data_IF_946450705232
#
_entry.id   IF_946450705232
#
_cell.length_a   1.000
_cell.length_b   1.000
_cell.length_c   1.000
_cell.angle_alpha   90.00
_cell.angle_beta   90.00
_cell.angle_gamma   90.00
#
_symmetry.space_group_name_H-M   'P 1'
#
loop_
_entity.id
_entity.type
_entity.pdbx_description
1 polymer ?
#
# COMPACT_ATOMS: atom_id res chain seq x y z
N UNK A 1 6.40 31.29 18.64
CA UNK A 1 5.88 30.29 17.58
C UNK A 1 5.55 31.48 16.49
N UNK A 2 6.06 32.53 16.52
CA UNK A 2 6.53 33.78 15.27
C UNK A 2 7.26 33.66 14.03
N UNK A 3 8.34 32.64 14.60
CA UNK A 3 9.30 32.52 13.94
C UNK A 3 9.22 31.35 12.42
N UNK A 4 8.73 30.21 13.08
CA UNK A 4 8.35 29.16 12.56
C UNK A 4 7.35 29.68 11.68
N UNK A 5 5.88 30.47 11.75
CA UNK A 5 5.15 30.58 10.58
C UNK A 5 5.86 31.85 9.58
N UNK A 6 6.89 32.21 9.82
CA UNK A 6 7.55 33.12 8.81
C UNK A 6 8.48 32.52 7.91
N UNK A 7 9.26 31.10 8.55
CA UNK A 7 10.13 30.60 7.54
C UNK A 7 8.81 29.76 6.90
N UNK A 8 7.68 29.16 7.62
CA UNK A 8 6.93 28.22 6.81
C UNK A 8 5.99 29.24 5.41
N UNK A 9 5.66 30.39 5.69
CA UNK A 9 5.25 31.75 4.43
C UNK A 9 6.22 31.25 3.05
N UNK A 10 7.98 31.85 3.46
CA UNK A 10 9.22 32.32 2.66
C UNK A 10 8.72 30.44 1.97
N UNK A 11 8.80 29.63 2.35
CA UNK A 11 8.72 28.51 1.86
C UNK A 11 7.98 27.90 0.27
N UNK A 12 7.00 28.48 0.98
CA UNK A 12 5.54 28.71 -0.14
C UNK A 12 5.54 29.74 -0.85
N UNK A 13 6.33 30.68 -0.84
CA UNK A 13 6.23 31.77 -2.05
C UNK A 13 7.75 31.07 -2.95
N UNK A 14 8.29 30.71 -2.11
CA UNK A 14 9.91 29.93 -3.25
C UNK A 14 9.04 28.99 -4.06
N UNK A 15 8.52 28.57 -3.84
CA UNK A 15 7.96 27.54 -4.76
C UNK A 15 6.86 27.64 -6.24
N UNK A 16 6.59 29.26 -6.10
CA UNK A 16 5.63 29.89 -7.01
C UNK A 16 6.53 31.03 -7.60
N UNK A 17 7.53 30.82 -7.55
CA UNK A 17 8.83 31.99 -8.31
C UNK A 17 8.44 31.43 -10.14
N UNK A 18 8.42 32.49 -10.76
CA UNK A 18 8.54 32.60 -12.30
C UNK A 18 10.36 32.67 -12.13
N UNK A 19 10.44 31.80 -13.44
CA UNK A 19 11.57 31.57 -13.57
C UNK A 19 12.27 32.56 -13.99
N UNK A 20 13.54 33.25 -13.22
CA UNK A 20 14.56 34.25 -13.45
C UNK A 20 15.20 34.04 -14.33
N UNK A 21 15.90 35.07 -15.03
CA UNK A 21 16.76 35.09 -16.00
C UNK A 21 18.05 34.02 -15.58
N UNK A 22 18.70 34.02 -14.38
CA UNK A 22 19.45 33.05 -13.64
C UNK A 22 19.34 31.73 -13.49
N UNK A 23 17.82 31.07 -14.27
CA UNK A 23 17.24 29.90 -14.09
C UNK A 23 18.01 29.57 -15.57
N UNK A 24 18.16 30.30 -16.56
CA UNK A 24 18.66 29.63 -17.64
C UNK A 24 20.41 29.58 -17.74
N UNK A 25 21.13 29.84 -16.78
CA UNK A 25 22.44 29.25 -16.25
C UNK A 25 22.36 27.13 -16.37
N UNK A 26 23.50 26.70 -16.70
CA UNK A 26 23.72 25.64 -16.63
C UNK A 26 24.26 25.30 -15.01
N UNK A 27 23.21 24.26 -14.30
CA UNK A 27 23.48 24.15 -13.01
C UNK A 27 24.44 24.17 -12.86
N UNK A 28 25.63 23.99 -11.55
CA UNK A 28 26.24 23.86 -11.12
C UNK A 28 26.87 22.38 -10.65
N UNK A 29 27.68 21.88 -10.95
CA UNK A 29 28.04 20.21 -11.01
C UNK A 29 28.12 19.68 -9.10
N UNK A 30 28.27 20.55 -8.17
CA UNK A 30 28.22 20.44 -7.10
C UNK A 30 26.51 20.54 -6.70
N UNK A 31 25.70 21.84 -7.31
CA UNK A 31 24.33 21.85 -7.26
C UNK A 31 23.60 20.46 -7.36
N UNK A 32 23.78 20.12 -8.56
CA UNK A 32 23.44 18.93 -9.15
C UNK A 32 23.61 18.20 -8.45
N UNK A 33 24.68 17.61 -7.95
CA UNK A 33 25.01 16.33 -7.05
C UNK A 33 23.83 16.37 -5.56
N UNK A 34 24.03 17.74 -5.07
CA UNK A 34 23.18 17.72 -3.92
C UNK A 34 21.88 17.70 -4.45
N UNK A 35 21.02 17.94 -5.25
CA UNK A 35 19.91 17.86 -6.02
C UNK A 35 19.32 16.76 -6.29
N UNK A 36 20.28 16.00 -6.32
CA UNK A 36 19.83 14.26 -6.79
C UNK A 36 20.26 13.49 -4.97
N UNK A 37 21.03 14.25 -4.76
CA UNK A 37 21.40 13.45 -3.39
C UNK A 37 19.94 14.28 -2.12
N UNK A 38 19.31 14.94 -2.52
CA UNK A 38 18.29 15.15 -1.78
C UNK A 38 17.32 14.77 -1.98
N UNK A 39 16.94 14.85 -3.16
CA UNK A 39 15.46 13.31 -4.36
C UNK A 39 15.80 11.95 -3.68
N UNK A 40 17.15 11.43 -3.73
CA UNK A 40 17.09 10.41 -2.92
C UNK A 40 16.69 10.31 -1.65
N UNK A 41 17.25 10.99 -0.75
CA UNK A 41 16.46 11.26 0.61
C UNK A 41 15.11 11.52 0.88
N UNK A 42 14.29 12.67 0.16
CA UNK A 42 12.90 12.65 0.30
C UNK A 42 12.14 11.38 -0.35
N UNK A 43 12.96 10.55 -1.67
CA UNK A 43 12.03 9.02 -2.03
C UNK A 43 12.46 8.01 -0.88
N UNK A 44 13.46 8.35 -0.37
CA UNK A 44 13.45 7.47 0.89
C UNK A 44 12.40 7.32 2.17
N UNK A 45 12.63 8.66 2.49
CA UNK A 45 11.57 8.97 3.43
C UNK A 45 10.14 8.91 3.17
N UNK A 46 9.38 8.91 2.11
CA UNK A 46 8.42 9.44 1.41
C UNK A 46 7.86 7.54 1.23
N UNK A 47 8.91 7.07 0.12
CA UNK A 47 8.73 5.15 0.36
C UNK A 47 8.16 5.04 1.51
N UNK A 48 9.00 4.76 2.91
CA UNK A 48 8.83 4.32 4.05
C UNK A 48 7.79 4.78 4.90
N UNK A 49 7.38 6.35 4.75
CA UNK A 49 6.24 6.71 4.89
C UNK A 49 4.78 5.81 4.76
N UNK A 50 4.73 6.25 3.50
CA UNK A 50 3.37 5.00 2.64
C UNK A 50 3.60 3.60 3.29
N UNK A 51 4.75 3.29 3.20
CA UNK A 51 5.32 1.76 3.97
C UNK A 51 4.80 1.53 4.78
N UNK A 52 4.51 2.18 5.69
CA UNK A 52 4.06 2.46 7.20
C UNK A 52 2.79 3.01 7.32
N UNK A 53 2.14 3.64 6.46
CA UNK A 53 0.65 4.32 6.62
C UNK A 53 0.00 2.37 5.74
N UNK A 54 -0.02 1.71 5.06
CA UNK A 54 -0.26 0.83 4.11
C UNK A 54 -0.41 -0.08 5.43
N UNK A 55 0.61 -0.46 5.96
CA UNK A 55 1.18 -1.65 6.89
C UNK A 55 0.22 -1.00 8.40
N UNK A 56 0.06 -0.06 8.84
CA UNK A 56 -0.70 0.14 9.81
C UNK A 56 -2.86 -0.02 9.57
N UNK A 57 -2.86 0.46 8.12
CA UNK A 57 -4.31 0.11 7.48
C UNK A 57 -4.29 -1.41 7.57
N UNK A 58 -3.82 -1.98 7.01
CA UNK A 58 -3.42 -3.61 6.48
C UNK A 58 -3.47 -4.49 8.02
N UNK A 59 -2.60 -3.85 9.43
CA UNK A 59 -3.27 -4.16 10.44
C UNK A 59 -4.51 -4.18 11.06
N UNK A 60 -4.50 -2.82 11.15
CA UNK A 60 -6.09 -2.92 11.47
C UNK A 60 -6.66 -3.53 10.75
N UNK A 61 -7.21 -4.06 9.86
CA UNK A 61 -7.92 -4.87 9.04
C UNK A 61 -7.82 -6.11 9.47
N UNK A 62 -6.47 -6.72 9.86
CA UNK A 62 -6.46 -7.76 10.34
C UNK A 62 -6.90 -8.07 11.22
N UNK A 63 -6.65 -6.65 12.58
CA UNK A 63 -7.05 -7.09 13.72
C UNK A 63 -8.63 -7.15 13.47
N UNK A 64 -9.84 -6.15 13.11
CA UNK A 64 -10.69 -6.79 12.68
C UNK A 64 -11.32 -7.95 12.23
N UNK A 65 -10.52 -8.37 11.36
CA UNK A 65 -10.79 -10.05 10.82
C UNK A 65 -10.73 -10.94 11.75
N UNK A 66 -9.44 -11.04 13.22
CA UNK A 66 -9.23 -11.69 14.11
C UNK A 66 -10.62 -11.69 15.40
N UNK A 67 -10.94 -10.34 15.48
CA UNK A 67 -12.44 -9.83 15.95
C UNK A 67 -13.29 -10.92 15.93
N UNK A 68 -13.85 -10.40 14.74
CA UNK A 68 -14.68 -11.47 13.62
C UNK A 68 -14.80 -12.69 13.59
N UNK A 69 -13.22 -13.71 13.94
CA UNK A 69 -13.45 -14.61 13.46
C UNK A 69 -13.84 -15.12 15.34
N UNK A 70 -13.18 -14.42 16.60
CA UNK A 70 -13.38 -14.57 17.22
C UNK A 70 -14.58 -14.39 18.06
N UNK A 71 -15.73 -13.39 17.61
CA UNK A 71 -17.00 -13.37 17.62
C UNK A 71 -17.84 -14.32 17.04
N UNK A 72 -17.60 -15.31 15.36
CA UNK A 72 -17.81 -16.22 14.97
C UNK A 72 -17.77 -17.51 15.61
N UNK A 73 -16.78 -17.64 16.35
CA UNK A 73 -16.69 -19.09 17.18
C UNK A 73 -17.17 -19.08 18.34
N UNK A 74 -17.99 -17.73 19.32
CA UNK A 74 -18.23 -17.92 20.39
C UNK A 74 -20.02 -17.12 20.55
N UNK A 75 -20.03 -16.94 19.20
CA UNK A 75 -21.40 -16.60 19.05
C UNK A 75 -21.99 -16.49 17.40
N UNK A 76 -21.93 -17.93 16.98
CA UNK A 76 -21.98 -17.99 15.76
C UNK A 76 -23.50 -17.49 15.19
N UNK A 77 -23.33 -16.99 14.37
CA UNK A 77 -24.23 -16.03 13.26
C UNK A 77 -24.99 -14.63 14.08
N UNK A 78 -24.26 -14.18 14.90
CA UNK A 78 -25.10 -13.04 15.83
C UNK A 78 -24.36 -11.65 14.82
N UNK A 79 -23.08 -12.02 14.05
CA UNK A 79 -22.42 -11.14 13.21
C UNK A 79 -24.15 -10.83 12.09
N UNK A 80 -24.36 -9.81 11.49
CA UNK A 80 -25.35 -9.49 10.57
C UNK A 80 -24.77 -10.35 9.47
N UNK A 81 -23.16 -9.90 8.56
CA UNK A 81 -23.07 -10.14 7.37
C UNK A 81 -22.28 -11.70 7.28
N UNK A 82 -22.20 -11.96 8.54
CA UNK A 82 -22.45 -13.77 8.78
C UNK A 82 -23.51 -14.23 8.37
N UNK A 83 -24.43 -13.96 9.07
CA UNK A 83 -25.54 -14.58 9.00
C UNK A 83 -26.53 -14.59 7.79
N UNK A 84 -26.01 -13.81 7.01
CA UNK A 84 -26.44 -14.13 5.40
C UNK A 84 -26.31 -15.44 4.85
N UNK A 85 -24.84 -16.09 5.40
CA UNK A 85 -24.36 -17.28 4.69
C UNK A 85 -25.04 -18.26 5.72
N UNK A 86 -25.75 -18.26 6.84
CA UNK A 86 -26.04 -19.87 7.62
C UNK A 86 -26.78 -21.06 6.81
N UNK A 87 -27.32 -20.78 5.36
CA UNK A 87 -28.27 -21.56 5.14
C UNK A 87 -27.02 -22.30 4.19
N UNK A 88 -26.19 -21.41 3.90
CA UNK A 88 -25.08 -21.78 2.20
C UNK A 88 -23.89 -22.49 2.54
N UNK A 89 -23.24 -21.66 4.01
CA UNK A 89 -22.31 -22.20 4.03
C UNK A 89 -21.82 -22.29 5.62
N UNK A 90 -20.87 -23.14 6.00
CA UNK A 90 -20.74 -23.67 7.29
C UNK A 90 -19.91 -22.49 7.95
N UNK A 91 -20.07 -22.86 9.39
CA UNK A 91 -19.57 -21.76 10.20
C UNK A 91 -18.14 -21.63 10.05
N UNK A 92 -17.11 -23.08 9.95
CA UNK A 92 -16.28 -23.64 9.89
C UNK A 92 -15.53 -23.02 8.70
N UNK A 93 -16.05 -23.15 7.44
CA UNK A 93 -15.79 -22.18 6.52
C UNK A 93 -15.62 -20.49 6.34
N UNK A 94 -16.62 -20.34 6.81
CA UNK A 94 -16.49 -18.88 7.01
C UNK A 94 -14.77 -18.15 8.05
N UNK A 95 -14.72 -19.14 9.14
CA UNK A 95 -13.50 -19.27 9.82
C UNK A 95 -12.11 -19.00 9.22
N UNK A 96 -12.26 -20.24 8.35
CA UNK A 96 -11.28 -20.73 7.72
C UNK A 96 -10.89 -19.64 6.77
N UNK A 97 -11.93 -18.74 5.76
CA UNK A 97 -11.73 -17.64 5.07
C UNK A 97 -10.92 -16.09 5.64
N UNK A 98 -11.55 -15.79 6.86
CA UNK A 98 -11.19 -15.16 7.75
C UNK A 98 -9.45 -15.09 7.77
N UNK A 99 -9.16 -16.20 8.32
CA UNK A 99 -7.82 -16.43 8.86
C UNK A 99 -7.25 -16.42 7.44
N UNK A 100 -7.08 -16.88 6.15
CA UNK A 100 -6.86 -17.04 5.08
C UNK A 100 -6.49 -15.57 4.71
N UNK A 101 -7.77 -14.76 4.97
CA UNK A 101 -7.81 -13.45 4.71
C UNK A 101 -6.35 -12.35 5.68
N UNK A 102 -6.82 -12.94 6.70
CA UNK A 102 -5.36 -12.69 8.09
C UNK A 102 -4.18 -12.67 7.30
N UNK A 103 -4.05 -13.93 6.83
CA UNK A 103 -2.56 -14.19 6.13
C UNK A 103 -2.27 -13.72 4.85
N UNK A 104 -3.05 -13.53 4.43
CA UNK A 104 -3.16 -13.02 2.82
C UNK A 104 -2.75 -11.55 3.36
N UNK A 105 -3.02 -10.24 4.38
CA UNK A 105 -2.81 -9.51 4.72
C UNK A 105 -1.42 -9.24 5.93
N UNK A 106 -0.36 -10.03 6.49
CA UNK A 106 0.09 -10.67 7.13
C UNK A 106 1.73 -10.76 6.26
N UNK A 107 1.27 -11.58 5.04
CA UNK A 107 1.86 -12.03 3.69
C UNK A 107 2.61 -10.49 2.73
N UNK A 108 1.36 -9.44 2.95
CA UNK A 108 1.60 -8.38 2.28
C UNK A 108 2.21 -7.18 3.19
N UNK A 109 2.01 -7.45 4.70
CA UNK A 109 3.03 -6.39 5.56
C UNK A 109 4.10 -6.74 5.82
N UNK A 110 4.50 -8.51 5.67
CA UNK A 110 5.92 -8.83 5.21
C UNK A 110 6.23 -8.83 3.85
N UNK A 111 5.98 -8.77 2.89
CA UNK A 111 6.59 -8.50 1.88
C UNK A 111 6.90 -6.94 2.28
N UNK A 112 6.03 -5.43 2.17
CA UNK A 112 6.53 -4.19 2.24
C UNK A 112 7.76 -3.77 2.92
N UNK A 113 8.08 -4.48 4.05
CA UNK A 113 9.21 -4.19 4.72
C UNK A 113 10.44 -5.15 4.52
N UNK A 114 10.26 -5.94 3.32
CA UNK A 114 11.42 -7.23 2.71
C UNK A 114 11.71 -6.47 1.77
N UNK A 115 13.01 -5.92 2.35
CA UNK A 115 14.55 -5.50 1.20
C UNK A 115 15.05 -6.64 0.45
N UNK A 116 14.96 -7.63 0.29
CA UNK A 116 15.35 -9.06 -0.70
C UNK A 116 14.37 -8.62 -1.83
N UNK A 117 15.14 -10.08 -2.87
CA UNK A 117 14.35 -10.44 -4.33
C UNK A 117 13.08 -11.46 -3.69
N UNK A 118 13.20 -11.74 -2.39
CA UNK A 118 11.78 -12.70 -1.81
C UNK A 118 10.41 -11.29 -1.16
N UNK A 119 10.65 -10.37 -1.18
CA UNK A 119 9.47 -9.16 -0.97
C UNK A 119 9.11 -9.27 -2.47
N UNK A 120 9.20 -9.14 -3.45
CA UNK A 120 8.21 -9.62 -4.92
C UNK A 120 7.53 -10.59 -4.27
N UNK A 121 7.50 -11.55 -4.06
CA UNK A 121 7.40 -13.16 -3.74
C UNK A 121 6.13 -13.34 -2.89
N UNK A 122 6.36 -12.63 -1.91
CA UNK A 122 5.30 -12.63 -1.02
C UNK A 122 4.49 -11.42 -0.86
N UNK A 123 4.64 -10.40 -2.13
CA UNK A 123 3.05 -9.55 -2.42
C UNK A 123 2.17 -10.75 -3.25
N UNK A 124 3.12 -10.89 -4.12
CA UNK A 124 2.60 -11.76 -5.37
C UNK A 124 1.80 -13.04 -4.76
N UNK A 125 2.24 -14.09 -3.71
CA UNK A 125 1.47 -14.77 -2.56
C UNK A 125 0.24 -13.88 -2.21
N UNK A 126 0.66 -13.17 -1.69
CA UNK A 126 -0.59 -12.19 -0.88
C UNK A 126 -1.68 -11.86 -2.14
N UNK A 127 -1.41 -11.13 -3.11
CA UNK A 127 -2.17 -10.68 -4.13
C UNK A 127 -2.62 -12.42 -4.73
N UNK A 128 -1.94 -13.96 -4.82
CA UNK A 128 -3.05 -14.33 -5.52
C UNK A 128 -3.88 -15.18 -4.26
N UNK A 129 -3.54 -15.02 -3.16
CA UNK A 129 -4.40 -15.65 -1.91
C UNK A 129 -5.59 -14.92 -2.28
N UNK A 130 -5.30 -13.76 -2.23
CA UNK A 130 -6.48 -12.47 -1.99
C UNK A 130 -7.56 -12.44 -3.01
N UNK A 131 -7.15 -12.99 -4.28
CA UNK A 131 -7.77 -13.48 -5.88
C UNK A 131 -8.65 -14.83 -5.38
N UNK A 132 -8.32 -15.26 -4.95
CA UNK A 132 -8.59 -17.23 -4.06
C UNK A 132 -9.88 -16.48 -3.86
N UNK A 133 -9.36 -15.79 -2.26
CA UNK A 133 -10.65 -15.49 -1.59
C UNK A 133 -12.04 -14.54 -2.39
N UNK A 134 -11.53 -13.66 -2.83
CA UNK A 134 -12.27 -12.99 -3.62
C UNK A 134 -13.37 -13.77 -4.70
N UNK A 135 -12.82 -14.73 -5.34
CA UNK A 135 -13.58 -15.97 -6.15
C UNK A 135 -14.41 -16.48 -5.28
N UNK A 136 -14.17 -16.77 -3.99
CA UNK A 136 -14.73 -17.48 -2.68
C UNK A 136 -15.85 -16.74 -2.83
N UNK A 137 -15.69 -15.57 -2.26
CA UNK A 137 -16.86 -14.51 -1.90
C UNK A 137 -17.81 -14.02 -2.71
N UNK A 138 -17.55 -14.16 -3.89
CA UNK A 138 -18.03 -13.85 -5.54
C UNK A 138 -18.95 -14.97 -5.28
N UNK A 139 -18.75 -16.09 -5.59
CA UNK A 139 -19.73 -17.25 -5.42
C UNK A 139 -20.66 -17.36 -4.67
N UNK A 140 -20.07 -17.07 -3.19
CA UNK A 140 -21.70 -17.39 -2.75
C UNK A 140 -22.32 -16.15 -2.40
N UNK A 141 -21.69 -15.10 -2.95
CA UNK A 141 -22.66 -13.64 -2.95
C UNK A 141 -23.87 -13.93 -4.20
N UNK A 142 -22.97 -14.41 -4.81
CA UNK A 142 -23.90 -15.04 -6.48
C UNK A 142 -25.07 -16.07 -6.07
N UNK A 143 -24.76 -16.87 -5.10
CA UNK A 143 -25.67 -18.21 -4.68
C UNK A 143 -26.74 -17.47 -3.63
N UNK A 144 -26.54 -16.49 -3.54
CA UNK A 144 -27.49 -16.11 -2.55
C UNK A 144 -29.11 -15.07 -3.51
N UNK A 145 -30.41 -15.78 -2.48
CA UNK A 145 -31.35 -15.33 -3.13
C UNK A 145 -31.32 -14.00 -3.88
N UNK A 146 -31.03 -12.77 -2.84
CA UNK A 146 -30.57 -11.77 -2.45
C UNK A 146 -29.47 -10.84 -3.19
N UNK A 147 -29.09 -10.49 -4.03
CA UNK A 147 -27.69 -9.58 -3.80
C UNK A 147 -27.54 -8.00 -2.85
N UNK A 148 -26.74 -8.36 -1.71
CA UNK A 148 -26.36 -7.48 -0.73
C UNK A 148 -25.27 -6.37 -0.42
N UNK A 149 -25.37 -5.21 -1.17
CA UNK A 149 -23.86 -4.61 -0.98
C UNK A 149 -23.37 -4.70 -0.16
N UNK A 150 -24.04 -4.87 0.98
CA UNK A 150 -23.32 -4.54 2.38
C UNK A 150 -22.08 -5.30 2.73
N UNK A 151 -22.18 -6.58 2.03
CA UNK A 151 -21.38 -7.78 1.99
C UNK A 151 -20.36 -7.57 1.06
N UNK A 152 -19.75 -6.36 0.03
CA UNK A 152 -19.30 -6.82 -0.95
C UNK A 152 -17.72 -6.28 -0.70
N UNK A 153 -17.39 -5.81 0.64
CA UNK A 153 -16.19 -5.11 1.40
C UNK A 153 -15.58 -6.93 1.51
N UNK A 154 -16.63 -8.30 1.98
CA UNK A 154 -15.56 -9.10 2.01
C UNK A 154 -14.43 -9.80 1.37
N UNK A 155 -15.04 -9.45 -0.28
CA UNK A 155 -14.53 -9.75 -1.87
C UNK A 155 -13.11 -9.01 -1.28
N UNK A 156 -13.73 -7.50 -1.70
CA UNK A 156 -12.65 -6.35 -2.42
C UNK A 156 -12.01 -6.05 -1.53
N UNK A 157 -11.93 -6.33 -0.29
CA UNK A 157 -11.27 -5.80 1.21
C UNK A 157 -10.15 -6.81 1.30
N UNK A 158 -9.66 -7.82 1.01
CA UNK A 158 -8.04 -8.45 0.78
C UNK A 158 -7.40 -8.01 -0.66
N UNK A 159 -8.60 -7.86 -1.48
CA UNK A 159 -8.03 -7.63 -2.71
C UNK A 159 -7.18 -6.46 -3.37
N UNK A 160 -8.69 -5.45 -2.46
CA UNK A 160 -7.68 -4.06 -3.20
C UNK A 160 -6.48 -3.41 -2.14
N UNK A 161 -6.30 -4.74 -0.48
CA UNK A 161 -5.20 -4.20 0.34
C UNK A 161 -4.34 -4.54 -0.51
N UNK A 162 -4.55 -6.26 -1.37
CA UNK A 162 -3.28 -6.68 -1.83
C UNK A 162 -2.85 -5.98 -3.06
N UNK A 163 -4.22 -5.37 -4.32
CA UNK A 163 -3.51 -4.60 -4.78
C UNK A 163 -3.06 -3.36 -5.14
N UNK A 164 -3.39 -2.12 -3.36
CA UNK A 164 -2.57 -1.20 -3.51
C UNK A 164 -1.33 -1.64 -2.97
N UNK A 165 -1.29 -2.35 -2.36
CA UNK A 165 0.31 -3.11 -1.69
C UNK A 165 1.60 -3.13 -3.02
N UNK A 166 0.55 -3.93 -4.21
CA UNK A 166 1.55 -4.21 -5.75
C UNK A 166 1.89 -2.84 -6.07
N UNK A 167 0.79 -2.25 -6.19
CA UNK A 167 0.62 -0.47 -6.51
C UNK A 167 1.80 -0.02 -6.10
N UNK A 168 1.99 0.39 -4.38
CA UNK A 168 2.92 1.04 -3.92
C UNK A 168 4.20 0.36 -4.37
N UNK A 169 4.20 -0.94 -4.26
CA UNK A 169 5.86 -1.67 -4.41
C UNK A 169 5.89 -1.16 -6.20
N UNK A 170 5.35 -1.20 -6.81
CA UNK A 170 5.77 -0.77 -8.03
C UNK A 170 5.87 0.10 -8.53
N UNK A 171 5.34 1.42 -7.65
CA UNK A 171 5.67 2.74 -7.81
C UNK A 171 6.51 3.32 -7.29
N UNK A 172 7.28 2.90 -6.23
CA UNK A 172 8.84 2.99 -5.57
C UNK A 172 9.71 2.06 -6.00
N UNK A 173 9.45 1.32 -6.71
CA UNK A 173 10.70 0.62 -7.57
C UNK A 173 11.07 1.65 -8.77
N UNK A 174 9.90 2.15 -9.52
CA UNK A 174 10.30 2.65 -10.30
C UNK A 174 10.55 4.01 -10.15
N UNK A 175 10.27 4.63 -9.12
CA UNK A 175 10.88 6.14 -8.82
C UNK A 175 11.98 6.06 -8.15
N UNK A 176 12.34 4.61 -7.97
CA UNK A 176 14.32 4.48 -8.06
C UNK A 176 14.61 4.17 -8.55
N UNK A 177 14.49 3.33 -9.83
CA UNK A 177 14.99 3.86 -11.05
C UNK A 177 15.26 4.74 -11.91
N UNK A 178 15.02 5.75 -11.67
CA UNK A 178 14.37 6.92 -12.43
C UNK A 178 15.61 7.82 -11.54
N UNK A 179 15.82 7.87 -10.38
CA UNK A 179 16.60 8.39 -9.70
C UNK A 179 18.00 7.85 -10.23
N UNK A 180 18.24 6.36 -10.05
CA UNK A 180 19.51 5.83 -10.46
C UNK A 180 19.53 6.52 -12.16
N UNK A 181 18.72 6.38 -13.20
CA UNK A 181 18.99 6.89 -14.18
C UNK A 181 19.33 8.27 -13.72
N UNK A 182 18.91 9.14 -13.37
CA UNK A 182 19.40 10.44 -13.09
C UNK A 182 21.08 10.73 -12.53
N UNK A 183 21.25 9.37 -11.84
CA UNK A 183 22.75 9.80 -11.28
C UNK A 183 23.69 9.16 -12.21
N UNK A 184 23.14 8.17 -12.94
CA UNK A 184 24.24 7.65 -14.66
C UNK A 184 24.18 8.80 -15.07
N UNK A 185 23.30 9.54 -16.02
CA UNK A 185 23.55 10.81 -17.15
C UNK A 185 24.57 11.35 -16.38
N UNK A 186 24.25 11.91 -14.78
CA UNK A 186 25.49 12.84 -14.52
C UNK A 186 26.63 12.38 -14.33
N UNK A 187 26.79 11.16 -14.47
CA UNK A 187 28.22 10.41 -14.76
C UNK A 187 28.66 10.17 -15.77
N UNK A 188 28.10 9.93 -16.97
CA UNK A 188 28.03 9.83 -18.29
C UNK A 188 28.74 11.20 -18.82
N UNK A 189 28.03 12.26 -18.38
CA UNK A 189 28.44 14.05 -18.40
C UNK A 189 29.83 14.12 -17.80
N UNK A 190 29.94 13.64 -16.92
CA UNK A 190 31.40 13.67 -16.09
C UNK A 190 32.59 13.58 -16.63
N UNK A 191 32.05 12.33 -17.39
CA UNK A 191 33.31 11.18 -18.29
C UNK A 191 33.73 11.96 -19.59
N UNK A 192 32.88 12.27 -20.54
CA UNK A 192 33.02 13.03 -21.31
C UNK A 192 33.40 14.41 -21.41
#
# INVERSE_FOLDING_TARGET
MRKLARQFRSSEDEKFSLPTFDDDRPMDINEQEELVRSLEKMHAQQSLQWRSVFAALLFCYSAFLLYSIYHQTLFPWELRYHAYFMEDVDSWMIITSEWLAVLACSMAIIGLFSNSKVHRKWIWYSWSLATVLAVFWVYYMLRMPKFRWDVIWLPFGPLCGAGLCLYVDHVLSESSEEVRKLRSYMYAFKAG
#
